data_IF_882547661614
#
_entry.id   IF_882547661614
#
_cell.length_a   1.000
_cell.length_b   1.000
_cell.length_c   1.000
_cell.angle_alpha   90.00
_cell.angle_beta   90.00
_cell.angle_gamma   90.00
#
_symmetry.space_group_name_H-M   'P 1'
#
loop_
_entity.id
_entity.type
_entity.pdbx_description
1 polymer ?
#
# COMPACT_ATOMS: atom_id res chain seq x y z
N UNK A 1 -16.25 -5.66 10.70
CA UNK A 1 -15.49 -6.44 9.69
C UNK A 1 -14.86 -5.90 8.55
N UNK A 2 -13.60 -6.02 8.02
CA UNK A 2 -13.21 -4.90 6.98
C UNK A 2 -13.42 -5.76 5.57
N UNK A 3 -13.81 -4.69 4.99
CA UNK A 3 -14.56 -5.14 3.45
C UNK A 3 -13.53 -4.45 2.47
N UNK A 4 -12.60 -3.43 2.30
CA UNK A 4 -11.96 -3.25 1.32
C UNK A 4 -10.98 -2.38 1.76
N UNK A 5 -9.74 -2.53 1.30
CA UNK A 5 -9.01 -1.70 1.08
C UNK A 5 -9.72 0.16 0.57
N UNK A 6 -9.10 0.63 1.54
CA UNK A 6 -9.35 2.36 1.28
C UNK A 6 -7.74 2.76 0.51
N UNK A 7 -6.80 3.14 0.59
CA UNK A 7 -5.80 3.54 0.56
C UNK A 7 -4.41 2.29 0.64
N UNK A 8 -3.65 2.86 -0.24
CA UNK A 8 -2.39 2.56 0.00
C UNK A 8 -1.15 3.95 0.03
N UNK A 9 -1.11 4.24 1.92
CA UNK A 9 -0.33 4.86 1.85
C UNK A 9 1.24 5.12 1.79
N UNK A 10 1.94 6.34 0.61
CA UNK A 10 3.39 6.22 0.11
C UNK A 10 4.11 7.16 0.92
N UNK A 11 5.27 6.65 1.69
CA UNK A 11 5.41 7.98 1.81
C UNK A 11 7.04 8.48 0.76
N UNK A 12 6.88 9.25 0.44
CA UNK A 12 7.05 10.76 -0.72
C UNK A 12 8.16 11.60 -0.31
N UNK A 13 9.45 11.98 -0.78
CA UNK A 13 10.29 12.96 -0.07
C UNK A 13 10.18 14.19 -0.23
N UNK A 14 9.03 14.83 -1.45
CA UNK A 14 8.83 15.74 -1.36
C UNK A 14 7.20 15.96 -2.24
N UNK A 15 6.19 16.57 -2.53
CA UNK A 15 5.01 16.73 -3.18
C UNK A 15 5.11 17.22 -5.09
N UNK A 16 6.51 17.74 -5.16
CA UNK A 16 6.59 17.38 -6.48
C UNK A 16 7.16 16.83 -6.92
N UNK A 17 8.02 15.61 -6.09
CA UNK A 17 7.97 14.04 -6.58
C UNK A 17 6.68 13.57 -7.06
N UNK A 18 6.16 13.35 -5.63
CA UNK A 18 4.74 13.20 -6.17
C UNK A 18 3.99 13.14 -7.47
N UNK A 19 3.57 14.64 -7.63
CA UNK A 19 3.01 14.96 -8.41
C UNK A 19 3.60 14.56 -10.31
N UNK A 20 5.39 14.64 -10.10
CA UNK A 20 5.76 14.57 -11.65
C UNK A 20 5.53 12.93 -11.48
N UNK A 21 5.76 12.15 -10.91
CA UNK A 21 5.42 10.31 -10.71
C UNK A 21 4.07 9.97 -11.08
N UNK A 22 3.38 10.54 -10.41
CA UNK A 22 1.90 9.68 -10.06
C UNK A 22 1.03 10.55 -10.87
N UNK A 23 0.88 11.76 -11.43
CA UNK A 23 0.07 12.70 -12.18
C UNK A 23 0.91 12.64 -13.56
N UNK A 24 1.95 12.83 -13.66
CA UNK A 24 2.68 13.57 -15.00
C UNK A 24 3.16 12.09 -14.90
N UNK A 25 3.99 11.08 -14.73
CA UNK A 25 4.44 9.95 -15.52
C UNK A 25 3.18 8.40 -15.02
N UNK A 26 2.30 8.92 -13.87
CA UNK A 26 1.52 7.94 -14.46
C UNK A 26 0.08 7.97 -15.10
N UNK A 27 -0.50 9.08 -15.05
CA UNK A 27 -1.40 10.13 -15.87
C UNK A 27 -2.86 9.68 -14.28
N UNK A 28 -2.44 10.03 -12.82
CA UNK A 28 -3.56 9.59 -12.64
C UNK A 28 -3.59 11.20 -11.95
N UNK A 29 -4.58 11.24 -11.37
CA UNK A 29 -5.55 12.98 -10.77
C UNK A 29 -5.64 12.37 -9.38
N UNK A 30 -5.29 14.08 -8.99
CA UNK A 30 -5.11 14.20 -7.39
C UNK A 30 -6.69 14.64 -7.29
N UNK A 31 -7.01 13.84 -6.03
CA UNK A 31 -8.59 14.77 -5.56
C UNK A 31 -8.10 16.09 -5.18
N UNK A 32 -8.42 17.25 -5.82
CA UNK A 32 -7.78 18.74 -5.78
C UNK A 32 -9.14 19.25 -4.65
N UNK A 33 -10.19 18.78 -4.47
CA UNK A 33 -10.76 19.10 -3.17
C UNK A 33 -10.60 18.92 -1.85
N UNK A 34 -9.77 17.65 -1.89
CA UNK A 34 -9.40 17.00 -0.35
C UNK A 34 -7.42 17.08 -0.49
N UNK A 35 -7.10 17.20 -1.44
CA UNK A 35 -5.47 17.69 -1.33
C UNK A 35 -5.33 19.03 -2.49
N UNK A 36 -5.72 20.54 -2.09
CA UNK A 36 -5.66 21.52 -3.02
C UNK A 36 -4.17 21.81 -3.35
N UNK A 37 -3.85 21.72 -5.16
CA UNK A 37 -2.43 21.97 -5.27
C UNK A 37 -1.92 23.21 -5.38
N UNK A 38 -0.68 23.50 -4.97
CA UNK A 38 0.28 22.91 -4.86
C UNK A 38 0.57 22.39 -3.31
N UNK A 39 0.02 22.70 -2.52
CA UNK A 39 0.37 22.12 -1.31
C UNK A 39 0.08 20.98 -0.63
N UNK A 40 -1.07 20.58 -0.90
CA UNK A 40 -1.76 19.19 -0.88
C UNK A 40 -3.10 19.65 0.20
N UNK A 41 -3.17 18.71 1.05
CA UNK A 41 -4.19 18.41 2.39
C UNK A 41 -2.77 18.87 3.30
N UNK A 42 -2.92 19.60 4.45
CA UNK A 42 -1.82 19.75 5.42
C UNK A 42 -1.94 19.39 6.62
N UNK A 43 -1.83 17.88 6.73
CA UNK A 43 -2.01 16.94 8.51
C UNK A 43 -0.92 17.87 9.24
N UNK A 44 -1.48 17.97 10.36
CA UNK A 44 -0.19 18.63 11.15
C UNK A 44 -0.66 17.90 12.90
N UNK A 45 -1.09 17.09 12.89
CA UNK A 45 -0.91 15.98 13.94
C UNK A 45 0.01 15.59 14.58
N UNK A 46 0.08 14.23 15.37
CA UNK A 46 1.15 13.74 15.59
C UNK A 46 2.35 13.25 14.50
N UNK A 47 2.10 12.96 13.67
CA UNK A 47 2.96 13.09 12.58
C UNK A 47 2.43 14.02 11.36
N UNK A 48 3.06 15.14 11.40
CA UNK A 48 2.93 15.99 10.32
C UNK A 48 3.40 15.73 8.90
N UNK A 49 2.39 16.10 8.07
CA UNK A 49 2.60 15.52 6.78
C UNK A 49 1.89 16.41 5.86
N UNK A 50 2.25 17.00 4.73
CA UNK A 50 1.61 17.20 3.40
C UNK A 50 1.35 16.31 2.59
N UNK A 51 -0.28 15.79 2.09
CA UNK A 51 -1.03 14.66 1.57
C UNK A 51 -1.28 15.08 0.24
N UNK A 52 -0.84 14.23 -1.05
CA UNK A 52 -1.84 14.09 -2.02
C UNK A 52 -2.96 12.60 -1.89
N UNK A 53 -4.06 13.22 -1.88
CA UNK A 53 -5.12 11.83 -2.20
C UNK A 53 -5.08 11.63 -3.94
N UNK A 54 -4.52 10.61 -4.16
CA UNK A 54 -4.92 10.38 -5.21
C UNK A 54 -5.88 9.06 -5.59
N UNK A 55 -6.49 9.27 -6.37
CA UNK A 55 -8.44 8.27 -6.12
C UNK A 55 -8.05 6.93 -7.62
N UNK A 56 -7.94 6.12 -7.41
CA UNK A 56 -8.05 4.92 -8.54
C UNK A 56 -9.24 3.92 -8.37
N UNK A 57 -10.04 3.58 -8.76
CA UNK A 57 -10.83 2.26 -9.05
C UNK A 57 -11.49 2.26 -7.86
N UNK A 58 -12.26 3.41 -7.19
CA UNK A 58 -12.68 3.04 -5.86
C UNK A 58 -11.92 2.93 -4.76
N UNK A 59 -10.53 2.51 -4.61
CA UNK A 59 -9.43 2.90 -4.02
C UNK A 59 -8.74 4.17 -4.12
N UNK A 60 -7.83 4.24 -3.22
CA UNK A 60 -6.41 5.61 -3.17
C UNK A 60 -5.32 5.26 -3.05
N UNK A 61 -4.56 5.85 -3.55
CA UNK A 61 -3.22 6.16 -3.00
C UNK A 61 -2.63 7.58 -2.00
N UNK A 62 -2.47 7.67 -1.34
CA UNK A 62 -2.17 8.50 -0.50
C UNK A 62 -0.53 8.94 -0.35
N UNK A 63 -0.25 10.17 -0.83
CA UNK A 63 1.07 10.41 -1.01
C UNK A 63 1.59 11.50 0.01
N UNK A 64 2.36 11.04 0.87
CA UNK A 64 2.15 11.39 2.06
C UNK A 64 4.02 12.11 2.15
N UNK A 65 4.25 13.17 2.50
CA UNK A 65 5.51 14.24 2.09
C UNK A 65 5.57 14.93 3.22
N UNK A 66 6.85 14.69 3.64
CA UNK A 66 7.31 15.75 5.69
C UNK A 66 6.84 17.08 4.36
N UNK A 67 6.35 17.73 5.73
CA UNK A 67 5.55 19.30 5.56
C UNK A 67 7.13 20.25 5.44
N UNK A 68 7.00 21.14 4.35
CA UNK A 68 7.45 22.60 4.07
C UNK A 68 7.64 23.77 5.06
N UNK A 69 6.61 23.51 5.90
CA UNK A 69 6.29 24.68 6.67
C UNK A 69 7.21 24.67 7.56
N UNK A 70 8.11 24.22 8.32
CA UNK A 70 8.95 23.97 8.52
C UNK A 70 8.36 22.95 10.11
N UNK A 71 7.61 22.65 10.31
CA UNK A 71 6.91 21.55 11.30
C UNK A 71 7.62 20.86 11.60
N UNK A 72 7.55 20.42 13.15
CA UNK A 72 8.75 19.23 13.35
C UNK A 72 8.40 17.78 12.63
N UNK A 73 9.64 17.25 12.31
CA UNK A 73 9.60 16.12 11.47
C UNK A 73 8.96 14.88 12.55
N UNK A 74 8.05 14.20 11.63
CA UNK A 74 7.02 13.25 12.32
C UNK A 74 7.95 11.65 12.19
N UNK A 75 6.67 10.49 12.18
CA UNK A 75 7.35 9.03 11.81
C UNK A 75 7.51 8.87 10.28
N UNK A 76 6.63 9.96 9.04
CA UNK A 76 6.97 9.68 8.29
C UNK A 76 7.94 9.91 7.67
N UNK A 77 8.60 11.37 8.14
CA UNK A 77 9.24 11.63 7.70
C UNK A 77 11.02 11.07 7.92
N UNK A 78 10.82 10.26 9.13
CA UNK A 78 11.82 9.34 10.01
C UNK A 78 12.09 7.97 9.37
N UNK A 79 10.52 7.73 8.68
CA UNK A 79 11.02 6.66 8.08
C UNK A 79 11.96 6.90 6.18
N UNK A 80 11.20 7.36 5.36
CA UNK A 80 11.87 7.77 4.88
C UNK A 80 13.46 8.13 4.86
N UNK A 81 14.30 9.11 6.16
CA UNK A 81 15.16 9.03 6.67
C UNK A 81 15.90 7.31 6.75
N UNK A 82 15.19 6.89 7.33
CA UNK A 82 15.75 5.28 7.63
C UNK A 82 15.75 4.36 6.70
N UNK A 83 15.19 4.65 5.43
CA UNK A 83 15.55 4.25 3.72
C UNK A 83 16.36 5.05 2.95
N UNK A 84 17.29 5.88 3.55
CA UNK A 84 18.23 6.82 2.39
C UNK A 84 17.68 7.53 2.22
N UNK A 85 16.70 8.69 1.94
CA UNK A 85 16.05 9.70 1.70
C UNK A 85 15.13 9.08 0.61
N UNK A 86 14.59 7.80 0.63
CA UNK A 86 14.06 7.36 -0.43
C UNK A 86 12.82 6.94 -0.02
N UNK A 87 11.82 7.12 -0.95
CA UNK A 87 10.15 6.89 -1.06
C UNK A 87 9.97 5.70 -0.80
N UNK A 88 8.96 5.14 -0.26
CA UNK A 88 8.60 3.62 -0.09
C UNK A 88 7.12 3.60 0.28
N UNK A 89 6.55 2.73 -0.36
CA UNK A 89 5.34 2.33 0.64
C UNK A 89 4.98 1.97 2.37
N UNK A 90 4.61 2.95 2.53
CA UNK A 90 4.68 3.01 3.93
C UNK A 90 3.36 2.55 4.96
N UNK A 91 2.38 2.22 4.69
CA UNK A 91 0.82 1.57 5.36
C UNK A 91 -0.24 1.14 4.37
N UNK A 92 -0.99 0.36 4.98
CA UNK A 92 -2.29 0.16 3.96
C UNK A 92 -3.54 0.23 5.11
N UNK A 93 -4.94 1.00 4.69
CA UNK A 93 -5.92 1.43 5.28
C UNK A 93 -6.97 0.54 4.97
N UNK A 94 -7.75 0.25 5.89
CA UNK A 94 -8.76 -1.07 5.74
C UNK A 94 -10.21 -0.50 6.58
N UNK A 95 -11.14 -0.44 5.90
CA UNK A 95 -12.01 0.45 5.93
C UNK A 95 -13.01 -0.68 6.91
N UNK A 96 -13.43 -0.42 8.35
CA UNK A 96 -13.96 -0.51 9.45
C UNK A 96 -15.54 0.01 9.75
N UNK A 97 -16.44 -0.65 9.45
CA UNK A 97 -18.07 -0.41 9.70
C UNK A 97 -17.65 0.01 11.42
N UNK A 98 -17.02 -0.76 11.99
CA UNK A 98 -16.90 -0.58 13.80
C UNK A 98 -16.01 -0.17 14.48
N UNK A 99 -15.08 0.62 13.76
CA UNK A 99 -13.33 0.88 14.40
C UNK A 99 -13.43 0.53 15.85
N UNK A 100 -14.61 1.02 16.91
CA UNK A 100 -14.39 0.30 18.24
C UNK A 100 -14.44 -1.00 18.88
N UNK A 101 -15.30 -1.53 18.20
CA UNK A 101 -15.42 -3.60 18.01
C UNK A 101 -13.85 -4.32 17.55
N UNK A 102 -13.55 -3.25 16.42
CA UNK A 102 -12.67 -3.83 15.45
C UNK A 102 -11.22 -4.06 16.26
N UNK A 103 -11.13 -2.40 16.94
CA UNK A 103 -9.52 -2.34 17.27
C UNK A 103 -9.98 -2.69 18.62
N UNK A 104 -11.04 -3.54 19.33
CA UNK A 104 -10.92 -4.47 20.97
C UNK A 104 -10.81 -5.38 20.07
N UNK A 105 -10.97 -6.30 19.37
CA UNK A 105 -10.71 -7.25 18.97
C UNK A 105 -8.99 -7.20 18.48
N UNK A 106 -8.64 -6.81 17.42
CA UNK A 106 -6.80 -6.80 16.66
C UNK A 106 -6.25 -6.10 18.65
N UNK A 107 -6.75 -5.33 19.66
CA UNK A 107 -5.60 -5.29 20.50
C UNK A 107 -5.89 -6.88 21.44
N UNK A 108 -7.38 -7.45 21.87
CA UNK A 108 -7.30 -9.03 22.09
C UNK A 108 -6.54 -9.94 21.46
N UNK A 109 -6.14 -9.17 20.09
CA UNK A 109 -5.07 -10.52 19.25
C UNK A 109 -4.06 -10.49 19.19
N UNK A 110 -3.78 -9.15 20.49
CA UNK A 110 -2.06 -9.18 20.10
C UNK A 110 -0.86 -7.70 19.65
N UNK A 111 -1.85 -7.07 19.32
CA UNK A 111 -1.11 -6.05 18.08
C UNK A 111 -1.58 -4.69 18.75
N UNK A 112 -0.34 -3.92 18.89
CA UNK A 112 -0.11 -2.66 19.61
C UNK A 112 -0.61 -1.50 18.45
N UNK A 113 -2.00 -1.05 19.67
CA UNK A 113 -2.51 0.44 18.48
C UNK A 113 -1.23 1.74 19.22
N UNK A 114 -1.12 2.53 18.58
CA UNK A 114 0.00 3.49 18.25
C UNK A 114 -0.53 4.56 18.82
N UNK A 115 -2.06 4.79 19.63
CA UNK A 115 -2.09 6.39 19.70
C UNK A 115 -1.72 6.03 21.05
N UNK A 116 -1.21 7.14 21.90
CA UNK A 116 -1.53 7.66 23.22
C UNK A 116 -2.41 7.23 24.21
N UNK A 117 -2.04 6.37 25.51
CA UNK A 117 -3.08 6.29 26.51
C UNK A 117 -4.31 7.15 26.77
N UNK A 118 -4.17 8.22 26.51
CA UNK A 118 -4.52 9.68 26.39
C UNK A 118 -5.73 9.83 25.37
N UNK A 119 -4.85 9.62 23.79
CA UNK A 119 -5.51 9.89 22.91
C UNK A 119 -6.46 8.94 22.78
N UNK A 120 -6.35 7.43 23.43
CA UNK A 120 -7.28 5.95 23.73
C UNK A 120 -8.84 6.49 24.11
N UNK A 121 -8.26 7.56 24.96
CA UNK A 121 -10.16 7.98 25.62
C UNK A 121 -10.50 9.16 25.07
N UNK A 122 -10.10 9.49 24.26
CA UNK A 122 -10.88 10.68 23.15
C UNK A 122 -11.79 9.81 21.94
N UNK A 123 -13.07 10.39 21.87
CA UNK A 123 -13.67 10.00 20.93
C UNK A 123 -13.23 10.28 19.27
N UNK A 124 -12.21 10.96 18.79
CA UNK A 124 -12.18 11.22 17.21
C UNK A 124 -11.30 9.36 17.09
N UNK A 125 -10.38 8.64 17.90
CA UNK A 125 -10.04 7.42 17.72
C UNK A 125 -11.01 6.52 16.96
N UNK A 126 -12.27 6.42 17.10
CA UNK A 126 -13.09 5.56 17.01
C UNK A 126 -13.29 6.12 15.22
N UNK A 127 -12.91 6.77 14.53
CA UNK A 127 -12.56 6.96 13.32
C UNK A 127 -11.87 6.55 12.61
N UNK A 128 -10.57 6.86 13.12
CA UNK A 128 -9.24 6.49 12.67
C UNK A 128 -8.08 5.75 13.56
N UNK A 129 -7.44 4.97 13.20
CA UNK A 129 -6.40 4.22 14.28
C UNK A 129 -5.30 3.54 13.38
N UNK A 130 -4.32 3.49 14.22
CA UNK A 130 -2.96 2.85 13.81
C UNK A 130 -2.48 1.86 14.25
N UNK A 131 -1.90 0.73 14.08
CA UNK A 131 -1.44 -0.52 14.62
C UNK A 131 0.42 -0.96 14.34
N UNK A 132 0.64 -1.19 15.61
CA UNK A 132 2.48 -0.91 15.42
C UNK A 132 3.08 -2.05 14.08
N UNK A 133 3.97 -1.63 13.37
CA UNK A 133 4.34 -2.89 12.02
C UNK A 133 5.31 -3.96 12.62
N UNK A 134 5.92 -4.00 13.86
CA UNK A 134 6.23 -5.48 14.23
C UNK A 134 5.46 -6.51 14.34
N UNK A 135 4.14 -6.15 14.58
CA UNK A 135 2.56 -6.92 14.78
C UNK A 135 1.94 -7.16 13.81
N UNK A 136 2.35 -6.34 12.15
CA UNK A 136 1.82 -6.66 11.70
C UNK A 136 2.60 -6.84 10.27
N UNK A 137 3.25 -8.01 10.06
CA UNK A 137 3.95 -8.32 9.10
C UNK A 137 5.08 -6.97 8.61
N UNK A 138 5.55 -6.14 9.24
CA UNK A 138 6.09 -5.03 9.32
C UNK A 138 5.40 -3.93 8.31
N UNK A 139 4.29 -3.77 8.54
CA UNK A 139 3.23 -3.31 8.08
C UNK A 139 2.68 -2.20 8.63
N UNK A 140 2.65 -1.05 9.00
CA UNK A 140 2.13 0.12 9.58
C UNK A 140 0.43 -0.11 8.98
N UNK A 141 -0.42 -0.69 9.90
CA UNK A 141 -1.81 -0.74 9.55
C UNK A 141 -2.74 0.10 9.87
N UNK A 142 -3.54 1.09 9.30
CA UNK A 142 -4.53 2.20 9.12
C UNK A 142 -6.00 1.27 9.25
N UNK A 143 -6.84 1.86 9.94
CA UNK A 143 -8.17 1.22 10.44
C UNK A 143 -8.92 2.36 9.75
N UNK A 144 -9.87 2.69 9.03
CA UNK A 144 -11.11 4.38 8.99
C UNK A 144 -12.15 3.42 9.18
N UNK A 145 -13.01 4.67 9.54
CA UNK A 145 -14.37 4.30 9.44
C UNK A 145 -14.70 4.67 8.15
N UNK A 146 -15.78 3.68 7.70
CA UNK A 146 -16.62 3.44 5.81
C UNK A 146 -17.37 4.45 5.96
N UNK A 147 -17.99 4.92 6.66
CA UNK A 147 -19.24 6.12 6.17
C UNK A 147 -18.58 7.41 6.20
N UNK A 148 -17.38 7.82 6.84
CA UNK A 148 -16.77 9.06 6.22
C UNK A 148 -15.58 9.34 5.57
N UNK A 149 -14.87 8.36 5.38
CA UNK A 149 -13.77 8.68 4.60
C UNK A 149 -14.24 7.64 3.01
N UNK A 150 -15.32 7.61 2.48
CA UNK A 150 -15.27 7.02 0.67
C UNK A 150 -14.57 8.25 -0.04
N UNK A 151 -13.77 6.67 -0.87
CA UNK A 151 -13.35 8.21 -2.17
C UNK A 151 -14.58 8.01 -2.93
N UNK A 152 -14.41 9.33 -3.74
CA UNK A 152 -15.55 9.99 -4.61
C UNK A 152 -15.40 8.97 -5.99
N UNK A 153 -16.50 8.05 -6.42
CA UNK A 153 -16.90 7.30 -7.02
C UNK A 153 -16.60 8.44 -8.48
N UNK A 154 -16.62 9.81 -8.69
CA UNK A 154 -16.56 10.20 -9.66
C UNK A 154 -15.04 10.60 -10.01
N UNK A 155 -13.69 10.56 -9.31
CA UNK A 155 -12.59 10.50 -9.38
C UNK A 155 -12.31 8.87 -9.62
N UNK A 156 -12.78 8.71 -10.78
CA UNK A 156 -11.81 7.17 -11.65
C UNK A 156 -10.79 7.86 -12.22
N UNK A 157 -9.54 7.37 -11.79
CA UNK A 157 -8.15 7.59 -12.63
C UNK A 157 -8.24 7.69 -14.05
N UNK A 158 -7.60 8.96 -14.58
CA UNK A 158 -7.49 9.02 -16.12
C UNK A 158 -6.74 8.48 -16.71
N UNK A 159 -7.78 8.04 -18.01
CA UNK A 159 -6.12 7.40 -18.88
C UNK A 159 -6.00 6.04 -18.69
N UNK A 160 -4.74 5.29 -18.79
CA UNK A 160 -4.10 4.34 -18.90
C UNK A 160 -4.71 2.93 -17.60
N UNK A 161 -4.89 3.51 -16.46
CA UNK A 161 -5.22 2.81 -15.49
C UNK A 161 -6.71 2.88 -14.97
N UNK A 162 -7.32 1.35 -14.65
CA UNK A 162 -8.58 1.64 -14.16
C UNK A 162 -8.62 1.48 -12.74
N UNK A 163 -8.06 0.48 -12.25
CA UNK A 163 -8.19 0.52 -10.98
C UNK A 163 -6.74 0.09 -9.98
N UNK A 164 -6.28 -0.06 -8.76
CA UNK A 164 -5.29 -0.78 -7.91
C UNK A 164 -5.79 -2.26 -7.95
N UNK A 165 -5.15 -3.58 -8.46
CA UNK A 165 -5.40 -4.77 -8.02
C UNK A 165 -5.28 -5.26 -7.13
N UNK A 166 -3.81 -4.63 -6.45
CA UNK A 166 -3.64 -5.56 -5.39
C UNK A 166 -1.86 -4.76 -4.39
N UNK A 167 -2.04 -4.66 -3.60
CA UNK A 167 -0.83 -4.30 -2.45
C UNK A 167 -0.08 -5.52 -2.27
N UNK A 168 1.08 -5.74 -2.73
CA UNK A 168 2.17 -6.70 -2.80
C UNK A 168 2.84 -6.57 -0.99
N UNK A 169 3.02 -8.08 -0.28
CA UNK A 169 3.51 -7.80 0.79
C UNK A 169 5.06 -8.67 1.21
N UNK A 170 5.75 -8.43 1.28
CA UNK A 170 6.72 -9.85 1.29
C UNK A 170 6.66 -10.06 2.68
N UNK A 171 7.29 -11.60 2.68
CA UNK A 171 7.13 -12.35 4.57
C UNK A 171 8.42 -13.37 4.16
N UNK A 172 9.03 -13.72 4.93
CA UNK A 172 9.71 -14.70 5.54
C UNK A 172 8.69 -16.15 5.45
N UNK A 173 7.32 -16.26 5.56
CA UNK A 173 6.90 -17.20 5.99
C UNK A 173 5.66 -16.55 5.89
N UNK A 174 4.93 -17.55 4.56
CA UNK A 174 3.57 -17.24 4.44
C UNK A 174 2.23 -17.91 5.24
N UNK A 175 2.87 -18.53 5.98
CA UNK A 175 1.69 -19.05 7.40
C UNK A 175 1.47 -18.18 8.37
N UNK A 176 2.41 -17.14 8.46
CA UNK A 176 2.77 -15.99 9.63
C UNK A 176 1.49 -14.91 8.57
N UNK A 177 1.35 -14.85 7.24
CA UNK A 177 0.73 -14.07 6.32
C UNK A 177 -0.50 -14.39 6.54
N UNK A 178 -0.45 -15.85 6.25
CA UNK A 178 -2.01 -15.86 6.30
C UNK A 178 -2.56 -16.10 7.42
N UNK A 179 -2.28 -16.70 8.99
CA UNK A 179 -2.27 -16.73 10.29
C UNK A 179 -3.18 -15.04 10.40
N UNK A 180 -2.29 -14.09 9.88
CA UNK A 180 -2.35 -12.34 10.14
C UNK A 180 -3.12 -11.80 9.81
N UNK A 181 -3.56 -12.19 8.07
CA UNK A 181 -4.63 -11.81 7.70
C UNK A 181 -5.80 -12.12 7.66
N UNK A 182 -6.17 -13.64 7.97
CA UNK A 182 -6.62 -14.70 8.08
C UNK A 182 -7.84 -14.95 9.38
N UNK A 183 -6.40 -14.94 10.39
CA UNK A 183 -7.07 -15.46 11.95
C UNK A 183 -7.13 -14.17 12.51
N UNK A 184 -6.62 -12.82 12.49
CA UNK A 184 -6.38 -11.54 12.82
C UNK A 184 -7.27 -10.39 12.20
N UNK A 185 -6.86 -10.25 10.93
CA UNK A 185 -7.85 -9.85 10.36
C UNK A 185 -9.39 -10.05 10.32
N UNK A 186 -9.34 -11.15 9.87
CA UNK A 186 -10.39 -11.98 9.64
C UNK A 186 -10.69 -12.31 7.86
N UNK A 187 -9.72 -11.85 7.01
CA UNK A 187 -9.94 -12.20 5.61
C UNK A 187 -9.66 -13.48 5.09
N UNK A 188 -9.92 -14.01 4.12
CA UNK A 188 -10.06 -15.09 3.48
C UNK A 188 -9.19 -15.59 2.44
N UNK A 189 -8.01 -16.51 2.29
CA UNK A 189 -6.98 -16.48 1.24
C UNK A 189 -8.03 -17.38 0.18
N UNK A 190 -7.93 -16.60 -1.15
CA UNK A 190 -8.22 -17.86 -2.63
C UNK A 190 -7.52 -18.78 -2.74
N UNK A 191 -8.27 -19.96 -1.84
CA UNK A 191 -8.05 -21.56 -2.29
C UNK A 191 -7.13 -21.38 -3.60
N UNK A 192 -8.08 -21.59 -4.59
CA UNK A 192 -7.94 -21.61 -5.76
C UNK A 192 -6.63 -21.05 -6.42
N UNK A 193 -6.59 -19.84 -6.74
CA UNK A 193 -5.59 -19.22 -7.16
C UNK A 193 -3.95 -19.57 -6.07
N UNK A 194 -4.41 -19.66 -4.97
CA UNK A 194 -2.99 -19.71 -3.99
C UNK A 194 -2.50 -20.74 -3.83
N UNK A 195 -3.49 -21.97 -4.45
CA UNK A 195 -2.94 -23.42 -4.06
C UNK A 195 -2.26 -24.06 -2.71
N UNK A 196 -3.00 -23.38 -1.84
CA UNK A 196 -2.79 -23.69 -0.35
C UNK A 196 -2.33 -24.88 0.02
N UNK A 197 -2.73 -25.81 -0.35
CA UNK A 197 -2.49 -27.08 -0.07
C UNK A 197 -0.83 -27.56 0.00
N UNK A 198 -0.35 -26.55 -1.17
CA UNK A 198 0.81 -26.58 -1.60
C UNK A 198 1.89 -25.45 -1.07
N UNK A 199 1.48 -25.02 0.25
CA UNK A 199 1.94 -23.78 0.83
C UNK A 199 2.22 -22.58 0.28
N UNK A 200 0.98 -22.24 -1.08
CA UNK A 200 1.30 -21.14 -1.82
C UNK A 200 1.44 -21.71 -3.16
N UNK A 201 1.11 -20.67 -4.07
CA UNK A 201 1.44 -21.15 -5.60
C UNK A 201 2.50 -20.16 -5.57
N UNK A 202 3.54 -21.17 -6.39
CA UNK A 202 4.82 -21.00 -6.97
C UNK A 202 4.57 -20.52 -8.20
N UNK A 203 5.75 -19.05 -8.16
CA UNK A 203 5.83 -17.83 -9.26
C UNK A 203 7.66 -18.46 -9.44
N UNK A 204 7.58 -19.47 -10.97
CA UNK A 204 8.93 -19.98 -11.09
C UNK A 204 9.92 -18.41 -11.48
N UNK A 205 9.75 -17.74 -12.47
CA UNK A 205 10.64 -16.75 -12.69
C UNK A 205 11.06 -15.78 -11.79
N UNK A 206 10.76 -15.77 -10.80
CA UNK A 206 10.72 -14.85 -9.36
C UNK A 206 11.68 -16.08 -8.16
N UNK A 207 11.10 -16.69 -8.30
CA UNK A 207 11.34 -17.99 -7.48
C UNK A 207 10.47 -17.56 -6.04
N UNK A 208 9.52 -17.85 -5.96
CA UNK A 208 8.59 -16.81 -4.77
C UNK A 208 7.37 -17.82 -4.83
N UNK A 209 6.70 -18.15 -3.50
CA UNK A 209 5.50 -18.27 -3.20
C UNK A 209 4.03 -17.46 -2.74
N UNK A 210 2.95 -17.36 -3.16
CA UNK A 210 2.02 -16.80 -2.76
C UNK A 210 1.11 -16.78 -2.28
N UNK A 211 0.63 -15.62 -1.46
CA UNK A 211 -0.99 -16.61 -1.52
C UNK A 211 -1.61 -15.17 -1.63
N UNK A 212 -3.05 -15.43 -2.78
CA UNK A 212 -4.13 -14.37 -2.57
C UNK A 212 -4.79 -14.09 -1.89
N UNK A 213 -5.12 -12.85 -1.34
CA UNK A 213 -6.35 -12.50 -0.46
C UNK A 213 -7.13 -11.37 -0.56
N UNK A 214 -8.15 -11.62 -1.27
CA UNK A 214 -9.30 -10.77 -1.48
C UNK A 214 -9.59 -9.94 -0.49
N UNK A 215 -10.07 -8.52 -0.46
CA UNK A 215 -10.99 -8.37 0.58
C UNK A 215 -12.34 -8.36 0.12
N UNK A 216 -12.90 -7.98 -1.32
CA UNK A 216 -13.93 -8.38 -1.56
C UNK A 216 -14.14 -8.09 -2.95
N UNK A 217 -15.38 -8.00 -3.89
CA UNK A 217 -15.72 -7.62 -5.23
C UNK A 217 -15.09 -6.26 -5.25
N UNK A 218 -14.39 -6.11 -6.49
CA UNK A 218 -13.79 -4.43 -6.94
C UNK A 218 -12.93 -3.80 -5.61
N UNK A 219 -12.77 -4.69 -4.57
CA UNK A 219 -12.49 -4.23 -3.06
C UNK A 219 -10.83 -3.99 -2.86
N UNK A 220 -9.94 -4.79 -3.35
CA UNK A 220 -8.65 -4.72 -4.05
C UNK A 220 -8.63 -5.92 -3.05
N UNK A 221 -6.91 -6.35 -3.29
CA UNK A 221 -6.50 -7.91 -2.89
C UNK A 221 -5.05 -7.33 -1.92
N UNK A 222 -4.65 -8.15 -1.12
CA UNK A 222 -3.64 -8.22 -0.59
C UNK A 222 -2.62 -9.90 -1.10
N UNK A 223 -1.81 -9.44 -1.45
CA UNK A 223 -0.58 -10.19 -2.05
C UNK A 223 -0.22 -10.61 -1.02
N UNK A 224 0.26 -11.73 -0.46
CA UNK A 224 1.37 -12.42 0.65
C UNK A 224 2.62 -12.96 -0.42
N UNK A 225 4.29 -12.44 -0.45
CA UNK A 225 4.52 -13.05 -1.03
C UNK A 225 5.96 -13.78 -0.64
N UNK A 226 6.28 -14.83 -0.74
CA UNK A 226 7.78 -15.92 0.27
C UNK A 226 8.91 -15.75 -0.93
N UNK A 227 10.16 -15.56 -0.63
CA UNK A 227 11.16 -15.82 -1.49
C UNK A 227 11.44 -16.89 -0.94
N UNK A 228 11.76 -18.22 -1.72
CA UNK A 228 11.87 -19.35 -1.71
C UNK A 228 13.32 -20.18 -1.61
N UNK A 229 14.42 -18.93 -1.59
CA UNK A 229 16.01 -18.64 -1.65
C UNK A 229 16.25 -17.33 -1.26
N UNK A 230 17.94 -16.97 -0.78
CA UNK A 230 18.35 -15.94 -0.76
C UNK A 230 18.51 -15.06 -2.19
N UNK A 231 18.38 -15.86 -3.56
CA UNK A 231 19.43 -15.42 -4.36
C UNK A 231 18.44 -14.23 -5.39
N UNK A 232 17.04 -13.78 -4.53
CA UNK A 232 15.89 -13.41 -5.91
C UNK A 232 16.32 -12.06 -5.17
N UNK A 233 15.95 -11.36 -6.05
CA UNK A 233 15.42 -9.48 -5.83
C UNK A 233 14.43 -9.62 -4.69
N UNK A 234 13.50 -9.93 -4.70
CA UNK A 234 12.70 -10.28 -3.25
C UNK A 234 12.91 -10.69 -1.76
N UNK A 235 14.24 -11.78 -2.38
CA UNK A 235 14.63 -12.09 -0.81
C UNK A 235 15.47 -10.63 -0.57
N UNK A 236 16.47 -10.53 -1.53
CA UNK A 236 17.30 -9.34 -1.21
C UNK A 236 16.39 -7.93 -0.58
N UNK A 237 15.13 -7.63 -1.36
CA UNK A 237 14.46 -6.60 -0.68
C UNK A 237 13.77 -7.05 1.11
N UNK A 238 13.31 -8.33 1.43
CA UNK A 238 13.02 -9.11 2.45
C UNK A 238 14.53 -8.60 3.42
N UNK A 239 15.09 -9.06 3.47
CA UNK A 239 16.92 -8.96 3.76
C UNK A 239 16.71 -7.17 4.54
N UNK A 240 16.82 -6.21 3.46
CA UNK A 240 17.09 -4.88 3.47
C UNK A 240 15.82 -4.33 4.50
N UNK A 241 14.91 -4.75 4.47
CA UNK A 241 13.74 -3.83 4.55
C UNK A 241 12.64 -4.69 5.93
N UNK A 242 12.44 -6.00 5.63
CA UNK A 242 11.90 -6.59 6.50
C UNK A 242 11.73 -6.52 7.87
N UNK A 243 13.29 -5.74 8.24
CA UNK A 243 13.98 -5.53 9.90
C UNK A 243 13.08 -7.16 10.61
N UNK A 244 12.57 -6.48 12.21
CA UNK A 244 12.53 -7.96 13.01
C UNK A 244 11.16 -8.59 12.62
N UNK A 245 10.66 -7.86 12.32
CA UNK A 245 8.83 -8.29 11.88
C UNK A 245 9.45 -9.17 10.55
N UNK A 246 10.57 -9.12 9.79
CA UNK A 246 10.26 -10.47 8.89
C UNK A 246 9.30 -10.37 7.52
N UNK A 247 9.30 -8.76 7.32
CA UNK A 247 7.99 -8.57 6.27
C UNK A 247 8.09 -7.05 6.13
N UNK A 248 7.44 -7.26 4.78
CA UNK A 248 7.43 -4.87 4.53
C UNK A 248 6.23 -5.33 3.43
N UNK A 249 5.69 -3.83 2.99
CA UNK A 249 5.29 -3.73 1.76
C UNK A 249 6.02 -4.31 0.80
N UNK A 250 5.85 -4.36 -0.70
CA UNK A 250 6.95 -4.87 -1.21
C UNK A 250 6.41 -3.58 -3.18
N UNK A 251 5.19 -4.01 -3.28
CA UNK A 251 4.72 -3.61 -4.17
C UNK A 251 3.11 -2.56 -4.29
N UNK A 252 3.02 -1.54 -5.40
CA UNK A 252 1.22 -1.31 -5.64
C UNK A 252 1.63 -2.54 -7.00
N UNK A 253 0.10 -2.71 -7.43
CA UNK A 253 -0.23 -3.22 -8.80
C UNK A 253 -1.88 -2.26 -9.04
N UNK A 254 -1.03 -2.15 -10.42
CA UNK A 254 -2.03 -0.89 -11.13
C UNK A 254 -2.72 -1.63 -12.65
N UNK A 255 -4.14 -1.39 -12.26
CA UNK A 255 -4.73 -2.61 -13.50
C UNK A 255 -4.57 -1.53 -14.71
N UNK A 256 -5.20 -2.42 -16.01
CA UNK A 256 -5.44 -1.59 -17.18
C UNK A 256 -5.82 -2.72 -18.53
N UNK A 257 -6.84 -1.70 -19.27
CA UNK A 257 -7.05 -2.81 -20.39
C UNK A 257 -5.77 -3.57 -21.37
N UNK A 258 -4.80 -2.49 -21.58
CA UNK A 258 -3.23 -2.86 -22.27
C UNK A 258 -2.46 -2.90 -22.12
N UNK A 259 -1.74 -3.59 -21.33
CA UNK A 259 -0.11 -3.45 -20.45
C UNK A 259 0.85 -2.83 -21.61
N UNK A 260 1.27 -3.24 -22.92
CA UNK A 260 1.90 -2.61 -24.14
C UNK A 260 1.90 -1.18 -23.92
N UNK A 261 0.62 -0.74 -24.18
CA UNK A 261 0.42 0.28 -24.41
C UNK A 261 0.90 1.38 -23.10
N UNK A 262 0.04 0.54 -21.95
CA UNK A 262 0.63 1.07 -20.56
C UNK A 262 2.04 1.17 -20.50
N UNK A 263 2.54 0.85 -20.70
CA UNK A 263 4.55 0.98 -20.69
C UNK A 263 4.48 1.77 -21.40
N UNK A 264 4.10 1.86 -22.69
CA UNK A 264 4.81 2.60 -23.52
C UNK A 264 4.24 3.91 -23.50
N UNK A 265 2.52 4.23 -23.14
CA UNK A 265 2.86 5.79 -22.12
C UNK A 265 3.47 6.33 -20.96
N UNK A 266 3.96 5.72 -19.98
CA UNK A 266 4.84 5.28 -18.45
C UNK A 266 6.06 6.26 -19.01
N UNK A 267 6.69 5.23 -19.85
CA UNK A 267 8.15 5.48 -20.78
C UNK A 267 8.00 6.43 -21.46
N UNK A 268 7.25 6.83 -22.11
CA UNK A 268 7.29 8.14 -22.83
C UNK A 268 6.82 9.33 -21.57
N UNK A 269 6.65 9.15 -20.83
CA UNK A 269 6.46 10.35 -19.49
C UNK A 269 7.63 10.20 -18.75
N UNK A 270 8.45 9.54 -18.87
CA UNK A 270 10.36 9.42 -18.14
C UNK A 270 10.00 8.77 -16.84
N UNK A 271 9.06 7.52 -16.97
CA UNK A 271 9.37 6.43 -15.82
C UNK A 271 9.99 5.28 -16.79
N UNK A 272 10.80 4.44 -15.70
CA UNK A 272 12.02 3.57 -16.55
C UNK A 272 10.97 1.96 -16.32
N UNK A 273 10.91 1.33 -17.10
CA UNK A 273 10.40 -0.13 -16.69
C UNK A 273 12.01 -1.24 -16.03
N UNK A 274 11.41 -2.18 -15.61
CA UNK A 274 12.33 -3.33 -14.94
C UNK A 274 11.92 -4.41 -15.63
N UNK A 275 12.83 -5.54 -16.22
CA UNK A 275 12.14 -6.81 -16.29
C UNK A 275 11.68 -6.53 -17.76
N UNK A 276 11.26 -8.06 -17.93
CA UNK A 276 10.37 -8.07 -19.51
C UNK A 276 8.86 -7.44 -19.49
N UNK A 277 8.44 -6.84 -20.78
CA UNK A 277 6.96 -6.92 -20.68
C UNK A 277 6.32 -7.62 -21.48
N UNK A 278 5.33 -8.62 -20.73
CA UNK A 278 4.24 -9.75 -21.27
C UNK A 278 2.91 -8.82 -21.28
N UNK A 279 1.93 -9.48 -22.07
CA UNK A 279 0.70 -9.16 -22.15
C UNK A 279 -0.21 -9.27 -21.34
N UNK A 280 0.37 -9.56 -20.19
CA UNK A 280 -0.37 -9.88 -18.69
C UNK A 280 0.37 -8.80 -17.49
N UNK A 281 1.55 -8.74 -17.76
CA UNK A 281 2.02 -7.97 -16.88
C UNK A 281 3.60 -7.20 -17.27
N UNK A 282 3.62 -6.29 -16.16
CA UNK A 282 5.09 -5.44 -16.52
C UNK A 282 5.46 -4.69 -15.38
N UNK A 283 6.77 -4.27 -14.99
CA UNK A 283 7.33 -3.38 -13.80
C UNK A 283 8.00 -2.43 -14.01
N UNK A 284 7.83 -1.05 -13.19
CA UNK A 284 7.88 0.05 -13.46
C UNK A 284 9.26 0.34 -12.25
N UNK A 285 10.53 0.34 -12.38
CA UNK A 285 11.09 0.81 -11.41
C UNK A 285 11.58 1.63 -10.37
N UNK A 286 11.68 1.73 -9.27
CA UNK A 286 11.30 2.09 -7.91
C UNK A 286 12.31 3.92 -8.03
N UNK A 287 13.50 3.29 -8.93
CA UNK A 287 14.47 4.93 -9.30
C UNK A 287 13.85 6.36 -9.91
N UNK A 288 12.71 5.55 -10.33
CA UNK A 288 11.78 6.12 -11.31
C UNK A 288 10.58 6.65 -11.04
N UNK A 289 10.23 6.09 -10.37
CA UNK A 289 8.64 5.82 -9.29
C UNK A 289 9.07 6.62 -7.97
N UNK A 290 9.74 7.21 -7.53
CA UNK A 290 9.35 7.92 -6.18
C UNK A 290 9.95 6.87 -5.41
N UNK A 291 11.03 5.93 -5.26
CA UNK A 291 11.16 4.77 -4.21
C UNK A 291 10.22 3.54 -4.42
N UNK A 292 9.05 4.07 -5.50
CA UNK A 292 7.65 2.52 -5.12
C UNK A 292 8.10 1.33 -6.66
N UNK A 293 8.04 0.20 -6.33
CA UNK A 293 8.08 -0.87 -7.64
C UNK A 293 6.17 -0.51 -7.33
N UNK A 294 6.01 -0.33 -8.62
CA UNK A 294 4.77 -0.38 -9.37
C UNK A 294 4.78 -1.57 -10.29
N UNK A 295 3.71 -2.76 -10.04
CA UNK A 295 3.38 -3.65 -11.10
C UNK A 295 2.21 -3.09 -11.99
N UNK A 296 2.33 -3.26 -13.25
CA UNK A 296 0.93 -2.91 -14.39
C UNK A 296 0.63 -4.38 -14.67
N UNK A 297 -0.65 -4.83 -14.26
CA UNK A 297 -1.31 -5.88 -14.54
C UNK A 297 -2.71 -5.83 -15.69
N UNK A 298 -2.90 -6.79 -16.65
CA UNK A 298 -4.26 -6.40 -17.18
C UNK A 298 -4.88 -7.14 -16.58
N UNK A 299 -5.82 -6.06 -16.55
CA UNK A 299 -7.74 -6.02 -16.01
C UNK A 299 -8.42 -7.71 -16.50
N UNK A 300 -8.85 -8.37 -15.70
CA UNK A 300 -9.36 -9.40 -16.28
C UNK A 300 -11.00 -9.58 -16.14
#
# INVERSE_FOLDING_TARGET
MFDRIHHAGIAIKDLGIAQDVFTKGLGLLVDTTRSPLPNGNLQRGADPTDILDVPIGGMELELNAPPVDGSTPGGTHRFIENRGGIGALHHICLHSDNVPDDVAHLRASGLTQLESPENQKKEPWNEVTFFHPRDCLGILLEIWRTEKHRVDDNYQGAGVFTGMHHIGIVTDDLEKARHFWCNIIGLRVDTTRSQTLKGGRLIENDNVKILNIPLGKDSGEIVAISPQDGSSGTANFLEKYGGKAQGTMHHISLETADVRSAIDFVEGNGLKRIGDVTDESAWIHPSSAGGVLIQIVKKT
#
